data_IF_796753990591
#
_entry.id   IF_796753990591
#
_cell.length_a   1.000
_cell.length_b   1.000
_cell.length_c   1.000
_cell.angle_alpha   90.00
_cell.angle_beta   90.00
_cell.angle_gamma   90.00
#
_symmetry.space_group_name_H-M   'P 1'
#
loop_
_entity.id
_entity.type
_entity.pdbx_description
1 polymer ?
#
# COMPACT_ATOMS: atom_id res chain seq x y z
N UNK A 1 4.67 -13.85 -3.47
CA UNK A 1 6.39 -14.00 -2.59
C UNK A 1 5.95 -15.39 -1.80
N UNK A 2 6.90 -16.21 -1.94
CA UNK A 2 7.32 -17.16 -0.85
C UNK A 2 7.64 -16.86 0.57
N UNK A 3 7.85 -17.86 1.43
CA UNK A 3 8.65 -17.54 2.72
C UNK A 3 10.11 -17.49 2.26
N UNK A 4 10.75 -18.48 1.36
CA UNK A 4 11.93 -18.53 0.80
C UNK A 4 12.45 -17.37 0.28
N UNK A 5 11.62 -16.70 -0.75
CA UNK A 5 12.08 -15.10 -0.95
C UNK A 5 11.86 -14.18 -0.29
N UNK A 6 11.30 -14.12 0.79
CA UNK A 6 11.11 -13.09 2.18
C UNK A 6 12.26 -13.30 2.66
N UNK A 7 12.82 -14.59 3.28
CA UNK A 7 14.17 -14.85 3.51
C UNK A 7 15.20 -14.10 3.07
N UNK A 8 15.44 -14.12 1.71
CA UNK A 8 16.50 -14.07 0.60
C UNK A 8 16.33 -12.38 0.81
N UNK A 9 15.17 -11.27 0.64
CA UNK A 9 15.13 -10.04 0.99
C UNK A 9 15.58 -9.62 2.65
N UNK A 10 16.12 -10.38 3.31
CA UNK A 10 16.58 -10.11 4.99
C UNK A 10 15.70 -10.28 5.86
N UNK A 11 14.35 -10.75 5.78
CA UNK A 11 12.88 -10.45 6.38
C UNK A 11 13.02 -11.33 7.31
N UNK A 12 13.43 -11.48 8.70
CA UNK A 12 13.25 -12.39 9.49
C UNK A 12 11.70 -13.20 9.53
N UNK A 13 11.66 -14.40 9.19
CA UNK A 13 10.27 -15.00 9.10
C UNK A 13 9.93 -16.33 10.54
N UNK A 14 11.03 -15.92 11.05
CA UNK A 14 11.36 -16.72 13.22
C UNK A 14 9.82 -16.30 13.52
N UNK A 15 9.02 -17.20 13.43
CA UNK A 15 7.47 -16.78 14.04
C UNK A 15 7.22 -16.52 15.63
N UNK A 16 8.86 -16.22 16.32
CA UNK A 16 8.69 -16.41 17.60
C UNK A 16 9.40 -15.20 17.90
N UNK A 17 9.79 -13.77 16.62
CA UNK A 17 9.76 -12.55 17.02
C UNK A 17 8.34 -11.89 17.49
N UNK A 18 8.44 -11.32 18.60
CA UNK A 18 7.37 -10.45 19.20
C UNK A 18 7.50 -9.24 18.52
N UNK A 19 8.25 -8.98 18.05
CA UNK A 19 8.30 -7.20 17.24
C UNK A 19 6.75 -7.21 16.34
N UNK A 20 6.06 -6.85 17.13
CA UNK A 20 5.04 -6.00 16.73
C UNK A 20 4.33 -4.96 17.80
N UNK A 21 3.63 -4.15 17.08
CA UNK A 21 3.35 -3.39 18.54
C UNK A 21 1.77 -3.76 19.24
N UNK A 22 2.32 -4.28 20.72
CA UNK A 22 1.62 -5.01 21.30
C UNK A 22 0.48 -4.46 22.05
N UNK A 23 -0.09 -2.81 21.22
CA UNK A 23 -1.38 -2.20 21.80
C UNK A 23 -2.25 -2.96 20.89
N UNK A 24 -1.98 -3.28 19.60
CA UNK A 24 -3.00 -3.89 18.73
C UNK A 24 -3.60 -5.27 19.30
N UNK A 25 -3.52 -5.55 20.32
CA UNK A 25 -3.87 -6.54 21.16
C UNK A 25 -5.05 -5.93 21.96
N UNK A 26 -5.00 -4.83 22.42
CA UNK A 26 -6.01 -4.31 23.19
C UNK A 26 -7.24 -4.78 22.49
N UNK A 27 -8.81 -4.71 23.33
CA UNK A 27 -10.08 -5.06 22.84
C UNK A 27 -10.47 -3.36 22.32
N UNK A 28 -9.92 -2.25 22.64
CA UNK A 28 -10.41 -1.14 22.74
C UNK A 28 -9.00 0.01 21.51
N UNK A 29 -8.07 -0.91 21.36
CA UNK A 29 -7.18 -0.32 19.76
C UNK A 29 -7.76 0.53 19.27
N UNK A 30 -7.49 1.79 19.09
CA UNK A 30 -8.06 2.81 17.90
C UNK A 30 -7.44 2.32 16.75
N UNK A 31 -7.60 1.80 15.76
CA UNK A 31 -7.04 2.01 14.80
C UNK A 31 -7.25 2.58 13.55
N UNK A 32 -8.25 3.68 14.20
CA UNK A 32 -8.26 4.82 12.82
C UNK A 32 -7.59 5.91 13.70
N UNK A 33 -7.50 6.32 14.98
CA UNK A 33 -5.96 6.87 15.70
C UNK A 33 -5.06 6.45 14.95
N UNK A 34 -4.21 5.35 15.26
CA UNK A 34 -3.15 4.82 14.77
C UNK A 34 -2.91 5.00 13.46
N UNK A 35 -4.02 4.99 12.33
CA UNK A 35 -3.46 5.41 11.01
C UNK A 35 -3.46 7.15 10.78
N UNK A 36 -3.93 7.48 11.74
CA UNK A 36 -3.69 9.21 11.20
C UNK A 36 -2.22 9.60 11.92
N UNK A 37 -1.87 8.62 13.04
CA UNK A 37 -0.25 8.83 13.52
C UNK A 37 0.47 8.35 12.41
N UNK A 38 0.71 7.55 11.63
CA UNK A 38 1.37 7.32 10.79
C UNK A 38 1.84 8.65 9.89
N UNK A 39 2.85 9.19 10.40
CA UNK A 39 3.40 10.82 10.05
C UNK A 39 4.72 11.25 10.15
N UNK A 40 5.53 10.52 9.39
CA UNK A 40 7.16 10.89 9.31
C UNK A 40 7.50 11.67 9.73
N UNK A 41 7.30 12.92 9.41
CA UNK A 41 7.51 14.19 10.18
C UNK A 41 7.48 14.04 11.30
N UNK A 42 6.38 13.57 12.08
CA UNK A 42 5.91 13.33 13.65
C UNK A 42 6.79 12.56 14.58
N UNK A 43 6.89 11.71 13.96
CA UNK A 43 7.71 10.48 14.70
C UNK A 43 9.20 10.46 15.23
N UNK A 44 9.74 10.19 16.27
CA UNK A 44 10.82 10.50 16.14
C UNK A 44 12.01 9.57 17.10
N UNK A 45 13.14 9.03 16.85
CA UNK A 45 14.45 8.23 17.18
C UNK A 45 13.89 6.52 16.59
N UNK A 46 13.77 5.86 17.45
CA UNK A 46 13.38 4.10 17.18
C UNK A 46 12.32 4.18 16.13
N UNK A 47 11.07 4.72 16.67
CA UNK A 47 9.69 4.81 15.83
C UNK A 47 9.79 5.24 14.63
N UNK A 48 10.86 6.20 14.19
CA UNK A 48 10.69 6.58 12.84
C UNK A 48 11.83 5.89 12.04
N UNK A 49 12.51 4.84 12.85
CA UNK A 49 13.79 4.41 11.67
C UNK A 49 12.89 2.85 11.82
N UNK A 50 12.22 2.18 12.76
CA UNK A 50 10.92 1.27 12.16
C UNK A 50 10.42 1.24 10.89
N UNK A 51 9.33 2.30 11.20
CA UNK A 51 8.04 3.07 10.09
C UNK A 51 9.77 3.32 8.66
N UNK A 52 10.20 3.68 8.74
CA UNK A 52 11.16 3.49 7.31
C UNK A 52 11.38 2.12 6.88
N UNK A 53 11.98 1.48 8.00
CA UNK A 53 12.18 -0.11 7.60
C UNK A 53 11.01 -0.49 6.57
N UNK A 54 9.86 -0.34 7.71
CA UNK A 54 8.38 -0.85 6.89
C UNK A 54 8.32 -0.75 5.78
N UNK A 55 8.21 0.87 5.13
CA UNK A 55 8.19 1.37 3.91
C UNK A 55 9.39 0.50 2.62
N UNK A 56 10.75 0.62 3.46
CA UNK A 56 11.79 -0.06 2.61
C UNK A 56 11.30 -1.67 2.64
N UNK A 57 10.91 -2.62 3.08
CA UNK A 57 10.40 -3.75 3.13
C UNK A 57 9.43 -3.81 2.42
N UNK A 58 7.63 -3.04 2.81
CA UNK A 58 7.00 -3.12 1.42
C UNK A 58 7.26 -2.78 0.39
N UNK A 59 8.02 -1.74 -0.25
CA UNK A 59 9.17 -1.01 -1.63
C UNK A 59 9.66 -2.43 -2.14
N UNK A 60 10.61 -3.14 -1.53
CA UNK A 60 11.33 -4.43 -1.66
C UNK A 60 10.54 -5.52 -1.87
N UNK A 61 9.53 -5.62 -1.15
CA UNK A 61 8.59 -6.86 -1.91
C UNK A 61 7.41 -6.70 -2.82
N UNK A 62 7.48 -5.67 -3.29
CA UNK A 62 6.44 -5.44 -4.14
C UNK A 62 6.50 -5.84 -5.54
N UNK A 63 5.47 -5.85 -6.68
CA UNK A 63 5.77 -6.70 -7.85
C UNK A 63 6.50 -5.45 -8.41
N UNK A 64 6.99 -4.48 -8.29
CA UNK A 64 7.62 -3.71 -9.25
C UNK A 64 9.28 -3.87 -9.62
N UNK A 65 9.87 -3.00 -10.65
CA UNK A 65 11.37 -3.50 -10.79
C UNK A 65 11.90 -1.84 -10.56
N UNK A 66 11.31 -0.71 -10.21
CA UNK A 66 11.35 0.37 -9.69
C UNK A 66 11.23 0.69 -8.48
N UNK A 67 11.94 -0.01 -7.28
CA UNK A 67 11.66 -0.25 -5.82
C UNK A 67 12.24 1.21 -5.18
N UNK A 68 13.06 1.67 -5.59
CA UNK A 68 13.72 3.12 -5.24
C UNK A 68 13.04 4.11 -5.19
N UNK A 69 12.04 3.79 -6.82
CA UNK A 69 11.20 5.19 -6.73
C UNK A 69 9.66 5.00 -5.80
N UNK A 70 9.16 3.51 -6.03
CA UNK A 70 8.09 3.62 -5.05
C UNK A 70 8.66 3.65 -3.39
N UNK A 71 9.97 3.48 -3.16
CA UNK A 71 10.06 3.66 -1.51
C UNK A 71 9.96 5.00 -1.36
N UNK A 72 10.62 6.40 -2.58
CA UNK A 72 10.82 7.36 -2.14
C UNK A 72 9.09 7.78 -2.24
N UNK A 73 7.88 7.40 -3.26
CA UNK A 73 6.60 7.68 -3.62
C UNK A 73 6.07 7.36 -1.74
N UNK A 74 6.63 6.38 -1.20
CA UNK A 74 5.95 5.59 0.32
C UNK A 74 6.36 6.55 1.29
N UNK A 75 7.32 7.11 1.15
CA UNK A 75 8.22 7.72 2.18
C UNK A 75 7.32 9.44 1.81
N UNK A 76 7.14 9.92 0.50
CA UNK A 76 6.34 11.40 0.81
C UNK A 76 4.80 11.28 0.94
N UNK A 77 4.05 10.15 0.43
CA UNK A 77 2.66 10.13 0.96
C UNK A 77 2.52 10.14 2.12
N UNK A 78 3.34 9.17 2.97
CA UNK A 78 3.70 9.32 4.44
C UNK A 78 3.85 10.51 5.29
N UNK A 79 4.72 11.60 4.85
CA UNK A 79 5.49 12.58 5.80
C UNK A 79 4.55 14.05 5.37
N UNK A 80 4.08 14.52 6.39
CA UNK A 80 3.05 15.55 6.57
C UNK A 80 4.46 17.00 5.78
N UNK A 81 5.56 16.96 5.52
CA UNK A 81 6.39 17.70 5.29
C UNK A 81 6.25 17.57 3.63
N UNK A 82 6.24 16.51 3.30
CA UNK A 82 6.15 16.11 1.44
C UNK A 82 4.81 16.84 1.12
N UNK A 83 4.77 17.27 -0.41
CA UNK A 83 3.68 17.73 -1.35
C UNK A 83 2.72 17.14 -1.26
N UNK A 84 2.89 15.75 -1.23
CA UNK A 84 1.97 14.43 -1.82
C UNK A 84 1.66 13.41 -0.29
N UNK A 85 1.55 14.42 0.71
CA UNK A 85 1.09 14.17 2.14
C UNK A 85 -0.41 13.06 1.81
N UNK A 86 -0.41 12.40 1.99
CA UNK A 86 -2.20 12.00 2.15
C UNK A 86 -2.79 11.88 0.82
N UNK A 87 -1.98 12.22 -0.17
CA UNK A 87 -3.05 12.73 -1.72
C UNK A 87 -2.00 11.47 -2.74
N UNK A 88 -2.76 10.30 -2.87
CA UNK A 88 -2.61 9.41 -3.96
C UNK A 88 -2.75 9.84 -5.57
N UNK A 89 -3.31 10.34 -5.67
CA UNK A 89 -3.29 11.08 -7.03
C UNK A 89 -2.02 11.77 -7.04
N UNK A 90 -1.74 12.80 -6.61
CA UNK A 90 -0.71 13.40 -6.41
C UNK A 90 1.12 12.72 -6.37
N UNK A 91 0.91 11.63 -5.55
CA UNK A 91 1.77 10.91 -5.54
C UNK A 91 2.17 10.10 -6.78
N UNK A 92 0.70 9.38 -7.52
CA UNK A 92 0.98 8.56 -8.56
C UNK A 92 1.13 9.82 -9.72
N UNK A 93 1.23 11.10 -9.89
CA UNK A 93 1.90 11.73 -10.57
C UNK A 93 3.28 12.12 -10.71
N UNK A 94 3.96 12.11 -9.27
CA UNK A 94 4.98 12.11 -9.02
C UNK A 94 5.75 11.18 -9.29
N UNK A 95 5.35 10.23 -9.04
CA UNK A 95 5.51 8.92 -9.51
C UNK A 95 6.19 9.21 -11.01
N UNK A 96 4.99 8.47 -11.65
CA UNK A 96 5.07 8.64 -13.38
C UNK A 96 6.34 9.83 -13.61
N UNK A 97 6.39 11.07 -13.10
CA UNK A 97 7.17 11.69 -13.39
C UNK A 97 8.66 11.56 -12.81
N UNK A 98 9.23 11.38 -11.95
CA UNK A 98 10.62 10.41 -11.98
C UNK A 98 11.21 9.48 -12.68
N UNK A 99 10.07 8.82 -12.94
CA UNK A 99 9.90 7.33 -14.17
C UNK A 99 10.27 7.87 -15.25
N UNK A 100 9.77 9.07 -15.81
CA UNK A 100 10.04 9.49 -17.40
C UNK A 100 11.44 10.13 -16.96
N UNK A 101 11.44 10.84 -15.87
CA UNK A 101 12.98 11.42 -16.02
C UNK A 101 14.42 10.47 -15.58
N UNK A 102 14.07 9.24 -15.23
CA UNK A 102 14.92 8.09 -14.93
C UNK A 102 15.20 7.88 -16.61
N UNK A 103 14.00 7.38 -17.21
CA UNK A 103 14.45 6.80 -18.50
C UNK A 103 15.47 7.82 -19.25
N UNK A 104 14.56 9.13 -19.41
CA UNK A 104 15.40 10.07 -19.69
C UNK A 104 16.95 10.43 -19.81
N UNK A 105 17.34 10.06 -18.66
CA UNK A 105 19.25 10.45 -18.11
C UNK A 105 19.50 8.91 -18.34
N UNK A 106 19.15 7.88 -18.60
CA UNK A 106 19.59 6.78 -18.83
C UNK A 106 19.93 6.48 -20.25
N UNK A 107 19.62 7.72 -21.61
CA UNK A 107 19.71 7.50 -22.43
C UNK A 107 18.88 6.41 -23.78
N UNK A 108 17.99 5.71 -22.77
CA UNK A 108 17.40 4.59 -23.03
C UNK A 108 16.30 4.99 -24.12
N UNK A 109 16.56 5.78 -25.26
CA UNK A 109 15.87 6.47 -26.00
C UNK A 109 14.99 5.80 -27.10
N UNK A 110 15.66 4.23 -27.24
CA UNK A 110 15.41 3.63 -28.55
C UNK A 110 14.24 2.46 -28.51
N UNK A 111 13.76 1.72 -26.92
CA UNK A 111 12.96 1.07 -26.65
C UNK A 111 11.72 1.07 -25.90
N UNK A 112 11.84 2.77 -25.30
CA UNK A 112 10.83 3.39 -24.78
C UNK A 112 9.04 3.61 -24.63
N UNK A 113 9.39 3.14 -26.20
CA UNK A 113 7.81 3.41 -27.31
C UNK A 113 7.16 2.02 -27.01
N UNK A 114 7.23 1.27 -25.91
CA UNK A 114 6.18 0.78 -25.09
C UNK A 114 6.02 0.64 -23.73
N UNK A 115 5.50 1.83 -23.42
CA UNK A 115 4.89 2.81 -22.29
C UNK A 115 4.27 1.78 -21.27
N UNK A 116 4.55 0.69 -21.01
CA UNK A 116 4.95 -0.22 -19.62
C UNK A 116 4.74 -0.15 -18.80
N UNK A 117 3.27 0.58 -17.99
CA UNK A 117 3.92 2.06 -16.98
C UNK A 117 4.38 0.42 -15.68
N UNK A 118 4.91 0.52 -14.72
CA UNK A 118 5.09 -0.64 -13.92
C UNK A 118 4.37 -0.47 -12.86
N UNK A 119 3.42 0.59 -12.36
CA UNK A 119 2.81 1.04 -11.32
C UNK A 119 1.14 0.81 -11.01
N UNK A 120 0.84 0.27 -12.27
CA UNK A 120 -0.93 -0.11 -12.75
C UNK A 120 -1.12 -0.74 -14.11
N UNK A 121 -0.02 -1.29 -14.63
CA UNK A 121 -0.10 -1.74 -15.92
C UNK A 121 -0.31 -0.45 -17.36
N UNK A 122 0.46 -1.06 -18.52
CA UNK A 122 0.31 0.13 -19.38
C UNK A 122 -0.72 1.10 -20.05
N UNK A 123 0.45 2.49 -19.84
CA UNK A 123 -0.29 3.95 -19.67
C UNK A 123 -1.73 3.97 -21.10
N UNK A 124 -1.67 3.34 -22.01
CA UNK A 124 -2.41 3.29 -23.34
C UNK A 124 -4.08 2.93 -22.67
N UNK A 125 -4.06 2.33 -21.44
CA UNK A 125 -5.63 2.03 -21.14
C UNK A 125 -5.96 3.09 -20.09
N UNK A 126 -5.18 3.21 -19.55
CA UNK A 126 -5.18 4.91 -18.07
C UNK A 126 -5.76 6.20 -19.11
N UNK A 127 -5.24 6.16 -20.17
CA UNK A 127 -5.07 7.46 -21.00
C UNK A 127 -6.72 7.43 -22.05
N UNK A 128 -7.28 6.43 -21.75
CA UNK A 128 -8.56 5.93 -23.36
C UNK A 128 -9.57 6.68 -22.72
N UNK A 129 -10.12 6.65 -21.40
CA UNK A 129 -11.42 6.52 -20.65
C UNK A 129 -11.62 8.11 -19.98
N UNK A 130 -12.34 9.23 -20.47
CA UNK A 130 -12.26 10.44 -19.42
C UNK A 130 -13.55 10.44 -18.85
N UNK A 131 -13.75 8.95 -17.85
CA UNK A 131 -15.37 9.08 -17.00
C UNK A 131 -14.81 8.60 -15.30
N UNK A 132 -13.63 8.38 -15.42
CA UNK A 132 -13.35 8.29 -14.00
C UNK A 132 -11.99 9.73 -13.55
N UNK A 133 -12.21 10.49 -12.77
CA UNK A 133 -11.51 12.16 -12.81
C UNK A 133 -10.51 11.79 -12.06
N UNK A 134 -9.87 10.63 -11.57
CA UNK A 134 -8.43 10.29 -10.91
C UNK A 134 -7.79 8.95 -10.62
N UNK A 135 -6.84 8.41 -11.51
CA UNK A 135 -6.37 7.21 -11.38
C UNK A 135 -4.94 6.74 -10.69
N UNK A 136 -5.56 5.93 -9.93
CA UNK A 136 -4.08 5.30 -9.35
C UNK A 136 -3.45 3.76 -9.82
N UNK A 137 -2.36 3.59 -9.91
CA UNK A 137 -2.15 2.37 -10.32
C UNK A 137 -2.02 1.28 -8.96
N UNK A 138 -2.75 -0.01 -9.42
CA UNK A 138 -3.13 -0.66 -8.11
C UNK A 138 -1.44 -1.51 -7.15
N UNK A 139 -0.50 -1.39 -8.00
CA UNK A 139 0.87 -1.29 -7.23
C UNK A 139 1.22 -0.43 -6.27
N UNK A 140 0.70 0.86 -6.55
CA UNK A 140 1.16 1.94 -5.56
C UNK A 140 0.21 2.28 -4.62
N UNK A 141 -0.96 1.88 -4.97
CA UNK A 141 -2.20 2.00 -3.77
C UNK A 141 -1.88 0.62 -3.25
N UNK A 142 -1.75 -0.23 -3.26
CA UNK A 142 -1.24 -1.99 -2.60
C UNK A 142 -0.48 -1.57 -1.82
N UNK A 143 0.65 -1.01 -2.40
CA UNK A 143 2.09 -0.95 -1.19
C UNK A 143 1.66 0.35 -0.01
N UNK A 144 0.65 1.15 -0.63
CA UNK A 144 0.41 2.59 0.35
C UNK A 144 -0.46 1.66 1.50
N UNK A 145 -1.75 0.42 0.95
CA UNK A 145 -2.48 -0.18 1.95
C UNK A 145 -0.87 -1.52 2.90
N UNK A 146 -0.27 -1.54 2.58
CA UNK A 146 0.75 -2.12 2.72
C UNK A 146 1.34 -2.04 3.97
N UNK A 147 1.81 -0.69 3.69
CA UNK A 147 2.81 0.30 4.73
C UNK A 147 1.35 0.34 6.02
N UNK A 148 0.49 1.20 5.74
CA UNK A 148 -0.17 1.32 6.85
C UNK A 148 -1.04 0.18 7.49
N UNK A 149 -1.00 -0.83 6.95
CA UNK A 149 -1.62 -2.09 7.62
C UNK A 149 0.13 -2.69 8.37
N UNK A 150 1.03 -2.74 8.10
CA UNK A 150 2.19 -2.89 8.45
C UNK A 150 3.06 -2.25 9.57
N UNK A 151 2.45 -0.62 9.49
CA UNK A 151 2.65 0.68 10.53
C UNK A 151 2.11 0.74 11.94
N UNK A 152 0.55 -0.04 11.48
CA UNK A 152 -0.16 0.38 12.81
C UNK A 152 0.21 -1.31 13.30
N UNK A 153 0.37 -2.40 12.45
CA UNK A 153 0.92 -3.84 13.15
C UNK A 153 2.56 -3.34 13.45
N UNK A 154 2.73 -2.26 13.26
CA UNK A 154 4.50 -2.34 14.64
C UNK A 154 5.40 -3.03 13.81
N UNK A 155 5.40 -3.65 12.56
CA UNK A 155 6.42 -4.12 11.59
C UNK A 155 6.17 -4.70 10.53
N UNK A 156 6.51 -5.86 9.59
CA UNK A 156 6.23 -6.22 8.11
C UNK A 156 5.46 -7.71 8.20
N UNK A 157 6.06 -8.18 7.17
CA UNK A 157 4.94 -9.73 7.37
C UNK A 157 5.59 -10.44 7.94
N UNK A 158 6.09 -10.35 9.00
CA UNK A 158 6.24 -11.65 10.22
C UNK A 158 5.46 -10.96 11.45
N UNK A 159 5.36 -9.59 11.80
CA UNK A 159 4.36 -9.09 12.69
C UNK A 159 3.25 -9.03 12.00
N UNK A 160 2.86 -9.62 11.28
CA UNK A 160 1.32 -9.60 10.58
C UNK A 160 1.14 -11.02 11.43
N UNK A 161 2.29 -12.26 10.69
CA UNK A 161 1.80 -13.52 11.04
C UNK A 161 1.74 -13.94 12.54
N UNK A 162 2.56 -13.21 13.27
CA UNK A 162 2.46 -12.94 14.88
C UNK A 162 1.35 -12.69 15.36
N UNK A 163 0.92 -11.79 14.91
CA UNK A 163 -1.06 -10.81 15.71
C UNK A 163 -1.73 -11.89 15.41
N UNK A 164 -1.85 -12.46 13.67
CA UNK A 164 -2.61 -13.68 13.34
C UNK A 164 -2.52 -14.85 14.07
N UNK A 165 -1.68 -15.40 14.43
CA UNK A 165 -0.81 -16.65 15.64
C UNK A 165 -1.92 -16.09 17.03
N UNK A 166 -1.36 -15.42 17.30
CA UNK A 166 -2.10 -14.52 18.97
C UNK A 166 -3.57 -14.00 19.05
N UNK A 167 -3.98 -13.33 18.11
CA UNK A 167 -5.58 -13.27 18.09
C UNK A 167 -6.35 -14.00 17.47
N UNK A 168 -5.82 -14.61 16.11
CA UNK A 168 -6.57 -15.13 15.03
C UNK A 168 -7.02 -14.46 14.24
N UNK A 169 -7.36 -15.37 13.19
CA UNK A 169 -7.69 -14.49 11.34
C UNK A 169 -8.69 -13.75 11.28
N UNK A 170 -9.88 -14.18 12.57
CA UNK A 170 -10.72 -13.63 11.73
C UNK A 170 -11.39 -11.87 13.11
N UNK A 171 -10.17 -11.81 14.57
CA UNK A 171 -9.86 -10.84 14.84
C UNK A 171 -9.14 -9.73 14.18
N UNK A 172 -8.26 -10.35 13.79
CA UNK A 172 -6.70 -9.54 12.74
C UNK A 172 -7.59 -8.99 11.51
N UNK A 173 -8.39 -9.93 11.01
CA UNK A 173 -9.14 -9.54 9.88
C UNK A 173 -10.22 -8.03 10.18
N UNK A 174 -10.64 -8.33 11.56
CA UNK A 174 -11.81 -7.01 11.33
C UNK A 174 -11.19 -6.07 11.92
N UNK A 175 -9.44 -5.97 12.60
CA UNK A 175 -8.99 -4.92 12.66
C UNK A 175 -8.39 -4.21 11.73
N UNK A 176 -7.58 -5.25 10.37
CA UNK A 176 -7.40 -4.74 9.05
C UNK A 176 -7.91 -4.05 8.43
N UNK A 177 -9.15 -4.39 8.59
CA UNK A 177 -10.49 -4.27 7.75
C UNK A 177 -10.77 -2.44 8.41
N UNK A 178 -10.77 -1.88 9.71
CA UNK A 178 -10.66 -0.45 9.70
C UNK A 178 -9.39 -0.08 9.75
N UNK A 179 -8.14 -0.93 9.83
CA UNK A 179 -6.98 0.04 9.05
C UNK A 179 -6.57 0.58 7.75
N UNK A 180 -7.26 -0.23 6.79
CA UNK A 180 -7.60 -0.52 5.67
C UNK A 180 -8.53 0.24 5.46
N UNK A 181 -9.85 0.77 5.75
CA UNK A 181 -10.53 1.30 5.39
C UNK A 181 -10.65 2.89 5.93
N UNK A 182 -9.62 3.31 7.32
CA UNK A 182 -9.68 4.83 7.75
C UNK A 182 -8.44 4.71 6.62
N UNK A 183 -7.14 4.32 6.26
CA UNK A 183 -6.42 4.40 5.47
C UNK A 183 -6.92 4.53 4.05
N UNK A 184 -7.96 4.01 3.21
CA UNK A 184 -8.86 4.59 2.27
C UNK A 184 -9.71 5.68 2.53
N UNK A 185 -10.05 6.35 3.66
CA UNK A 185 -10.59 7.28 3.95
C UNK A 185 -9.78 8.31 3.63
N UNK A 186 -8.64 8.29 4.51
CA UNK A 186 -7.59 9.41 4.49
C UNK A 186 -7.18 9.62 3.26
N UNK A 187 -6.89 8.62 2.19
CA UNK A 187 -6.60 8.78 0.91
C UNK A 187 -8.18 9.16 -0.45
N UNK A 188 -9.16 9.76 0.44
CA UNK A 188 -10.30 10.11 -0.18
C UNK A 188 -10.98 9.24 -0.75
N UNK A 189 -10.66 7.98 -0.67
CA UNK A 189 -11.36 6.76 -1.59
C UNK A 189 -12.82 6.50 -0.34
N UNK A 190 -13.59 7.00 -0.75
CA UNK A 190 -14.84 7.04 0.16
C UNK A 190 -15.96 5.75 -0.55
N UNK A 191 -16.24 5.60 -1.91
CA UNK A 191 -16.84 4.27 -2.43
C UNK A 191 -16.43 4.39 -3.84
N UNK A 192 -16.69 2.77 -4.44
CA UNK A 192 -16.40 2.15 -5.08
C UNK A 192 -17.72 2.00 -5.68
N UNK A 193 -17.98 3.23 -7.25
CA UNK A 193 -19.40 2.54 -7.72
C UNK A 193 -20.52 2.76 -6.92
N UNK A 194 -20.58 3.63 -6.19
CA UNK A 194 -21.74 3.97 -4.82
C UNK A 194 -21.65 2.99 -3.97
N UNK A 195 -20.95 1.55 -3.73
CA UNK A 195 -20.80 0.82 -2.67
C UNK A 195 -19.64 1.64 -1.72
N UNK A 196 -20.32 1.72 -0.48
CA UNK A 196 -19.17 2.42 0.24
C UNK A 196 -17.88 1.16 0.72
N UNK A 197 -16.66 2.68 0.44
CA UNK A 197 -15.49 1.81 0.96
C UNK A 197 -15.23 0.31 2.11
N UNK A 198 -16.36 0.90 2.86
CA UNK A 198 -16.00 0.01 3.71
C UNK A 198 -16.49 -1.21 3.84
N UNK A 199 -17.74 -1.48 3.37
CA UNK A 199 -17.81 -2.57 2.45
C UNK A 199 -17.11 -3.83 1.49
N UNK A 200 -16.64 -2.67 0.89
CA UNK A 200 -16.03 -3.21 0.03
C UNK A 200 -14.41 -3.87 0.30
N UNK A 201 -13.94 -2.98 1.38
CA UNK A 201 -12.19 -3.86 1.94
C UNK A 201 -13.00 -4.81 3.23
N UNK A 202 -13.77 -4.72 3.43
CA UNK A 202 -14.21 -5.65 4.85
C UNK A 202 -14.55 -7.00 4.15
N UNK A 203 -14.79 -7.32 3.04
CA UNK A 203 -15.31 -8.52 2.24
C UNK A 203 -13.75 -8.73 1.87
N UNK A 204 -12.97 -7.77 1.01
CA UNK A 204 -11.28 -7.76 0.55
C UNK A 204 -10.57 -9.08 1.53
N UNK A 205 -10.32 -8.11 2.34
CA UNK A 205 -9.66 -8.39 3.78
C UNK A 205 -9.29 -10.55 4.14
N UNK A 206 -10.53 -10.43 4.19
CA UNK A 206 -10.67 -12.31 4.93
C UNK A 206 -10.07 -13.32 3.78
N UNK A 207 -10.07 -12.45 2.35
CA UNK A 207 -9.63 -13.19 1.45
C UNK A 207 -8.01 -12.67 0.81
N UNK A 208 -7.88 -11.48 1.44
CA UNK A 208 -6.60 -11.01 1.72
C UNK A 208 -5.46 -11.49 2.36
N UNK A 209 -5.89 -11.89 3.28
CA UNK A 209 -5.26 -12.07 4.49
C UNK A 209 -4.45 -13.63 4.50
N UNK A 210 -5.13 -14.78 3.25
CA UNK A 210 -4.05 -15.60 3.10
C UNK A 210 -2.88 -15.28 1.89
N UNK A 211 -2.94 -13.84 1.28
CA UNK A 211 -1.33 -13.03 1.02
C UNK A 211 -0.85 -12.74 1.17
N UNK A 212 0.76 -13.07 1.46
CA UNK A 212 1.86 -12.13 2.13
C UNK A 212 1.71 -10.52 1.47
N UNK A 213 1.09 -10.39 0.63
CA UNK A 213 0.92 -8.91 -0.04
C UNK A 213 -0.64 -8.51 0.23
N UNK A 214 -1.06 -8.43 1.44
CA UNK A 214 -2.62 -7.99 1.26
C UNK A 214 -3.20 -6.84 1.32
N UNK A 215 -2.47 -5.39 1.05
CA UNK A 215 -2.55 -4.63 0.89
C UNK A 215 -3.20 -4.54 -0.97
N UNK A 216 -1.71 -4.76 -1.99
CA UNK A 216 -1.97 -5.60 -3.02
C UNK A 216 -3.20 -6.08 -3.91
N UNK A 217 -3.37 -7.73 -2.45
CA UNK A 217 -4.53 -8.13 -3.02
C UNK A 217 -5.90 -7.34 -2.64
N UNK A 218 -6.09 -6.21 -1.59
CA UNK A 218 -6.71 -5.55 -1.23
C UNK A 218 -7.14 -4.27 -2.78
N UNK A 219 -6.15 -4.33 -3.00
CA UNK A 219 -6.16 -3.17 -4.22
C UNK A 219 -6.39 -3.47 -5.57
N UNK A 220 -5.99 -5.24 -5.89
CA UNK A 220 -6.81 -5.71 -6.64
C UNK A 220 -8.48 -5.80 -6.82
N UNK A 221 -8.59 -5.94 -5.41
CA UNK A 221 -10.18 -6.46 -5.17
C UNK A 221 -11.07 -4.75 -5.35
N UNK A 222 -10.28 -3.86 -4.99
CA UNK A 222 -10.93 -2.50 -5.25
C UNK A 222 -11.28 -2.20 -7.06
N UNK A 223 -10.13 -2.17 -7.72
CA UNK A 223 -10.25 -2.69 -9.22
C UNK A 223 -11.10 -3.23 -9.28
N UNK A 224 -10.84 -4.37 -9.54
CA UNK A 224 -12.39 -5.66 -9.86
C UNK A 224 -13.81 -4.60 -9.43
N UNK A 225 -13.42 -4.08 -8.97
CA UNK A 225 -14.99 -3.50 -8.41
C UNK A 225 -15.31 -2.11 -8.96
N UNK A 226 -14.76 -1.56 -9.47
CA UNK A 226 -14.49 -0.13 -10.22
C UNK A 226 -15.07 -0.23 -11.50
N UNK A 227 -15.22 0.99 -12.14
CA UNK A 227 -15.82 1.05 -13.39
C UNK A 227 -15.30 0.47 -14.50
N UNK A 228 -13.64 0.21 -14.61
CA UNK A 228 -12.94 -0.03 -15.42
C UNK A 228 -12.15 -1.48 -14.92
N UNK A 229 -12.89 -2.58 -14.03
CA UNK A 229 -12.51 -3.65 -13.73
C UNK A 229 -11.30 -4.44 -14.11
N UNK A 230 -10.45 -5.09 -13.50
CA UNK A 230 -9.46 -5.43 -14.02
C UNK A 230 -7.96 -4.90 -14.62
N UNK A 231 -7.80 -3.87 -14.63
CA UNK A 231 -6.89 -3.06 -15.39
C UNK A 231 -5.47 -2.73 -14.99
N UNK A 232 -5.67 -3.05 -13.61
CA UNK A 232 -4.75 -2.75 -12.86
C UNK A 232 -4.46 -1.38 -12.79
N UNK A 233 -5.46 -0.29 -12.50
CA UNK A 233 -5.71 1.03 -12.58
C UNK A 233 -6.50 0.73 -11.14
N UNK A 234 -7.46 2.26 -10.21
CA UNK A 234 -8.44 2.14 -9.24
C UNK A 234 -8.66 3.53 -9.66
N UNK A 235 -9.69 3.52 -10.45
CA UNK A 235 -10.81 4.52 -10.40
C UNK A 235 -11.28 5.85 -9.46
N UNK A 236 -10.79 6.57 -8.53
CA UNK A 236 -10.92 7.64 -7.92
C UNK A 236 -12.28 7.94 -8.21
N UNK A 237 -13.26 7.67 -7.22
CA UNK A 237 -14.53 8.94 -7.48
C UNK A 237 -14.29 9.48 -6.43
N UNK A 238 -14.15 11.13 -6.26
CA UNK A 238 -14.31 12.08 -5.31
C UNK A 238 -15.83 12.44 -5.33
#
# INVERSE_FOLDING_TARGET
MSEDELKEFGINMDEDADTFNPEILDEDFDCEAAVNDLDIAKMDGEEKDEFLQVIEEVAATSDTEEVELLEEALIDIFNSDSETFNDLEATQESLEEAYVEKLESEEIALLSRTKKLIFGSNKVYAAKKKKGKIRVGVNLAGAVFNVAISGVVGGGVSALKSYIKKKGKKVVAKNLSRVATAQAKKLKIKSVRGVAIVTVISSAIYVALDYLNVGVALARVIDSKDWYRNNGWIDITK
#
